data_IF_487439192558
#
_entry.id   IF_487439192558
#
_cell.length_a   1.000
_cell.length_b   1.000
_cell.length_c   1.000
_cell.angle_alpha   90.00
_cell.angle_beta   90.00
_cell.angle_gamma   90.00
#
_symmetry.space_group_name_H-M   'P 1'
#
loop_
_entity.id
_entity.type
_entity.pdbx_description
1 polymer ?
#
# COMPACT_ATOMS: atom_id res chain seq x y z
N UNK A 1 -6.25 -11.10 -10.63
CA UNK A 1 -6.72 -10.04 -12.17
C UNK A 1 -5.35 -11.06 -13.22
N UNK A 2 -6.02 -12.11 -13.99
CA UNK A 2 -4.88 -12.46 -14.91
C UNK A 2 -4.33 -11.33 -16.13
N UNK A 3 -3.44 -11.73 -16.36
CA UNK A 3 -2.46 -10.16 -17.18
C UNK A 3 -2.31 -11.28 -18.58
N UNK A 4 -3.05 -10.46 -19.36
CA UNK A 4 -2.90 -11.08 -21.06
C UNK A 4 -1.86 -10.23 -21.38
N UNK A 5 -1.50 -9.15 -21.39
CA UNK A 5 -0.42 -8.49 -22.49
C UNK A 5 0.24 -7.23 -21.68
N UNK A 6 1.20 -7.18 -21.81
CA UNK A 6 2.60 -5.82 -20.97
C UNK A 6 2.62 -5.44 -22.81
N UNK A 7 2.26 -3.69 -23.16
CA UNK A 7 3.02 -2.94 -24.06
C UNK A 7 3.97 -1.97 -23.65
N UNK A 8 4.95 -1.39 -24.34
CA UNK A 8 5.23 0.40 -24.37
C UNK A 8 5.34 0.69 -25.16
N UNK A 9 4.58 1.59 -25.24
CA UNK A 9 4.39 3.15 -26.25
C UNK A 9 6.12 3.76 -26.47
N UNK A 10 6.88 3.72 -26.84
CA UNK A 10 8.10 4.91 -27.13
C UNK A 10 7.52 6.33 -26.97
N UNK A 11 7.57 7.61 -25.78
CA UNK A 11 7.77 8.80 -25.81
C UNK A 11 8.35 8.70 -25.29
N UNK A 12 8.89 10.25 -25.40
CA UNK A 12 10.23 11.15 -24.74
C UNK A 12 9.48 11.99 -23.45
N UNK A 13 9.76 12.33 -22.23
CA UNK A 13 11.04 11.64 -22.02
C UNK A 13 11.24 10.27 -21.76
N UNK A 14 10.28 9.73 -21.53
CA UNK A 14 9.72 8.24 -21.06
C UNK A 14 8.44 7.19 -21.83
N UNK A 15 8.93 6.60 -22.21
CA UNK A 15 7.50 5.60 -22.50
C UNK A 15 6.58 5.73 -21.95
N UNK A 16 5.53 5.49 -22.20
CA UNK A 16 4.39 4.86 -21.68
C UNK A 16 4.07 3.09 -21.60
N UNK A 17 3.83 2.74 -20.14
CA UNK A 17 3.62 1.60 -20.39
C UNK A 17 2.41 1.00 -20.18
N UNK A 18 1.56 0.01 -20.39
CA UNK A 18 0.70 -0.46 -20.46
C UNK A 18 0.49 -1.89 -20.10
N UNK A 19 -1.07 -2.17 -19.41
CA UNK A 19 -1.16 -3.44 -19.17
C UNK A 19 -2.51 -4.07 -19.61
N UNK A 20 -2.64 -5.33 -20.07
CA UNK A 20 -4.20 -5.66 -20.40
C UNK A 20 -4.02 -7.16 -19.80
N UNK A 21 -5.23 -6.93 -18.68
CA UNK A 21 -5.69 -7.83 -17.70
C UNK A 21 -7.24 -8.18 -17.87
N UNK A 22 -7.55 -9.41 -17.53
CA UNK A 22 -8.77 -10.02 -17.31
C UNK A 22 -9.66 -8.68 -16.80
N UNK A 23 -10.79 -8.33 -17.24
CA UNK A 23 -11.77 -7.54 -16.80
C UNK A 23 -12.44 -8.58 -15.68
N UNK A 24 -12.36 -7.80 -14.29
CA UNK A 24 -13.15 -8.20 -13.39
C UNK A 24 -14.36 -7.59 -13.31
N UNK A 25 -15.90 -8.52 -13.45
CA UNK A 25 -17.21 -8.06 -13.02
C UNK A 25 -17.16 -8.26 -11.31
N UNK A 26 -18.20 -6.89 -11.33
CA UNK A 26 -18.74 -6.60 -9.87
C UNK A 26 -18.35 -4.80 -9.91
N UNK A 27 -18.94 -4.46 -8.52
CA UNK A 27 -18.33 -3.72 -8.21
C UNK A 27 -17.25 -2.79 -7.56
N UNK A 28 -16.52 -1.62 -7.34
CA UNK A 28 -15.59 -1.14 -6.57
C UNK A 28 -16.25 -0.83 -5.16
N UNK A 29 -15.59 -1.46 -4.37
CA UNK A 29 -16.25 -1.36 -2.96
C UNK A 29 -15.94 0.49 -2.58
N UNK A 30 -16.90 0.83 -1.67
CA UNK A 30 -17.17 2.61 -1.22
C UNK A 30 -17.42 2.28 0.28
N UNK A 31 -17.28 3.42 0.72
CA UNK A 31 -17.85 3.50 2.32
C UNK A 31 -19.34 3.60 2.23
N UNK A 32 -20.13 3.51 1.55
CA UNK A 32 -21.51 4.00 1.38
C UNK A 32 -22.16 2.45 0.82
N UNK A 33 -21.54 1.78 -0.10
CA UNK A 33 -21.67 0.33 0.04
C UNK A 33 -21.34 -0.96 1.10
N UNK A 34 -20.49 -0.39 2.02
CA UNK A 34 -19.80 -1.11 2.58
C UNK A 34 -20.67 -0.81 3.94
N UNK A 35 -21.44 0.48 4.13
CA UNK A 35 -22.14 0.49 5.29
C UNK A 35 -23.58 -0.12 5.44
N UNK A 36 -24.01 -0.17 3.13
CA UNK A 36 -25.24 -0.82 3.05
C UNK A 36 -25.04 -2.41 3.23
N UNK A 37 -24.08 -3.10 3.66
CA UNK A 37 -23.55 -4.60 4.06
C UNK A 37 -24.32 -4.89 4.93
N UNK A 38 -25.22 -6.10 5.15
CA UNK A 38 -25.09 -6.66 6.79
C UNK A 38 -23.61 -6.98 7.00
N UNK A 39 -23.64 -7.65 8.48
CA UNK A 39 -22.16 -8.16 9.30
C UNK A 39 -21.80 -9.32 8.55
N UNK A 40 -22.97 -9.85 8.05
CA UNK A 40 -22.22 -11.38 7.40
C UNK A 40 -21.34 -11.68 6.36
N UNK A 41 -22.13 -10.71 5.38
CA UNK A 41 -21.33 -10.34 4.11
C UNK A 41 -20.07 -9.42 3.96
N UNK A 42 -19.99 -8.84 5.22
CA UNK A 42 -18.95 -7.75 5.85
C UNK A 42 -17.41 -9.09 5.99
N UNK A 43 -18.09 -9.94 7.34
CA UNK A 43 -17.12 -10.93 7.48
C UNK A 43 -16.69 -11.73 6.28
N UNK A 44 -17.59 -12.31 5.64
CA UNK A 44 -17.26 -13.09 4.28
C UNK A 44 -16.28 -12.16 3.17
N UNK A 45 -16.23 -11.31 3.32
CA UNK A 45 -15.69 -10.29 2.49
C UNK A 45 -13.98 -9.96 3.08
N UNK A 46 -14.16 -9.57 4.73
CA UNK A 46 -12.92 -9.64 5.36
C UNK A 46 -12.07 -11.12 5.62
N UNK A 47 -12.94 -12.09 5.38
CA UNK A 47 -12.09 -13.21 5.39
C UNK A 47 -11.45 -13.56 4.14
N UNK A 48 -11.52 -13.44 2.99
CA UNK A 48 -11.42 -13.75 1.16
C UNK A 48 -10.22 -12.26 1.68
N UNK A 49 -10.48 -11.28 2.20
CA UNK A 49 -9.27 -10.06 1.91
C UNK A 49 -8.03 -10.63 2.97
N UNK A 50 -8.06 -11.28 3.97
CA UNK A 50 -7.57 -11.87 4.89
C UNK A 50 -6.40 -12.94 4.41
N UNK A 51 -7.23 -13.75 3.77
CA UNK A 51 -7.00 -14.52 3.12
C UNK A 51 -5.81 -14.79 2.16
N UNK A 52 -6.48 -13.60 1.28
CA UNK A 52 -5.40 -13.15 -0.27
C UNK A 52 -4.46 -12.37 0.45
N UNK A 53 -4.36 -11.70 1.81
CA UNK A 53 -2.94 -11.36 2.34
C UNK A 53 -2.29 -12.07 3.05
N UNK A 54 -2.46 -13.14 3.34
CA UNK A 54 -1.95 -14.03 3.88
C UNK A 54 -1.46 -14.68 2.77
N UNK A 55 -1.71 -15.25 1.81
CA UNK A 55 -1.15 -15.86 0.58
C UNK A 55 -0.33 -15.10 -0.04
N UNK A 56 -0.27 -13.59 -0.21
CA UNK A 56 0.99 -12.55 -0.63
C UNK A 56 1.88 -12.65 0.37
N UNK A 57 2.03 -12.48 1.72
CA UNK A 57 2.95 -12.97 2.92
C UNK A 57 3.54 -14.05 2.58
N UNK A 58 3.22 -14.93 2.07
CA UNK A 58 3.83 -16.33 1.95
C UNK A 58 4.27 -16.60 0.81
N UNK A 59 4.69 -15.46 -0.53
CA UNK A 59 5.91 -15.54 -1.17
C UNK A 59 7.02 -15.05 -0.53
N UNK A 60 7.98 -16.35 -1.26
CA UNK A 60 8.91 -16.47 -0.56
C UNK A 60 9.83 -14.69 -1.02
N UNK A 61 10.36 -14.71 0.30
CA UNK A 61 11.02 -12.89 0.12
C UNK A 61 12.24 -12.76 -0.65
N UNK A 62 12.59 -11.85 -1.65
CA UNK A 62 14.12 -11.77 -2.00
C UNK A 62 15.08 -11.55 -1.41
N UNK A 63 14.87 -11.41 0.80
CA UNK A 63 15.86 -10.49 1.79
C UNK A 63 16.46 -9.30 1.24
N UNK A 64 15.51 -8.39 0.95
CA UNK A 64 15.68 -7.03 0.76
C UNK A 64 14.45 -6.33 0.77
N UNK A 65 14.76 -4.96 1.68
CA UNK A 65 13.56 -4.43 1.60
C UNK A 65 13.17 -3.10 0.43
N UNK A 66 12.98 -3.28 -0.56
CA UNK A 66 12.18 -2.64 -1.70
C UNK A 66 11.61 -2.87 -2.51
N UNK A 67 11.23 -2.91 -4.00
CA UNK A 67 10.39 -3.35 -4.79
C UNK A 67 10.75 -5.00 -5.25
N UNK A 68 10.30 -5.45 -6.05
CA UNK A 68 9.87 -6.86 -6.80
C UNK A 68 11.04 -6.75 -7.86
N UNK A 69 12.36 -7.81 -7.53
CA UNK A 69 13.51 -8.17 -8.60
C UNK A 69 14.44 -7.32 -8.11
N UNK A 70 14.90 -6.59 -6.56
CA UNK A 70 15.44 -6.00 -6.12
C UNK A 70 15.60 -4.37 -6.41
N UNK A 71 14.42 -3.88 -6.81
CA UNK A 71 14.37 -2.32 -7.47
C UNK A 71 13.94 -1.52 -5.97
N UNK A 72 14.59 -0.23 -6.38
CA UNK A 72 14.56 1.20 -5.44
C UNK A 72 13.24 1.08 -5.47
N UNK A 73 13.34 1.88 -4.57
CA UNK A 73 11.77 2.85 -4.80
C UNK A 73 11.77 3.96 -5.13
N UNK A 74 10.62 4.12 -5.77
CA UNK A 74 10.37 5.55 -6.57
C UNK A 74 10.54 7.07 -5.55
N UNK A 75 10.90 7.80 -5.80
CA UNK A 75 11.25 8.83 -5.25
C UNK A 75 9.71 9.66 -4.51
N UNK A 76 8.76 9.38 -5.35
CA UNK A 76 7.54 9.57 -4.39
C UNK A 76 6.72 8.59 -3.43
N UNK A 77 7.43 7.70 -3.21
CA UNK A 77 7.43 7.01 -2.02
C UNK A 77 7.05 7.21 -0.76
N UNK A 78 6.50 7.55 -0.37
CA UNK A 78 6.13 8.60 0.88
C UNK A 78 6.90 7.69 2.25
N UNK A 79 7.02 6.75 2.45
CA UNK A 79 7.95 5.97 3.55
C UNK A 79 9.16 6.37 3.38
N UNK A 80 10.02 6.55 2.41
CA UNK A 80 11.00 6.78 1.74
C UNK A 80 11.48 8.06 1.38
N UNK A 81 10.52 9.07 1.32
CA UNK A 81 11.14 10.55 0.80
C UNK A 81 12.11 10.97 1.58
N UNK A 82 13.55 10.95 1.00
CA UNK A 82 14.57 11.56 1.58
C UNK A 82 14.96 12.91 0.49
N UNK A 83 15.05 12.20 -0.92
CA UNK A 83 15.91 13.13 -1.55
C UNK A 83 14.62 13.52 -3.21
N UNK A 84 14.09 14.51 -3.54
CA UNK A 84 13.26 14.41 -5.03
C UNK A 84 13.66 13.83 -6.05
N UNK A 85 15.05 13.30 -5.88
CA UNK A 85 15.04 13.23 -7.35
C UNK A 85 16.17 11.36 -7.40
N UNK A 86 16.02 11.00 -6.24
CA UNK A 86 17.07 9.98 -5.64
C UNK A 86 15.85 8.49 -5.56
N UNK A 87 15.97 7.76 -6.33
CA UNK A 87 15.58 6.43 -6.32
C UNK A 87 16.28 5.67 -4.73
N UNK A 88 15.50 4.77 -3.62
CA UNK A 88 15.92 4.80 -2.26
C UNK A 88 16.19 3.17 -2.30
N UNK A 89 16.86 2.39 -1.58
CA UNK A 89 17.09 1.36 -1.07
C UNK A 89 17.43 0.68 -2.70
N UNK A 90 16.71 -0.77 -2.91
CA UNK A 90 16.35 -1.52 -1.74
C UNK A 90 17.58 -1.66 -0.49
N UNK A 91 16.98 -2.14 0.72
CA UNK A 91 17.77 -2.26 1.27
C UNK A 91 17.97 -3.51 1.93
N UNK A 92 19.18 -4.16 2.63
CA UNK A 92 19.91 -5.62 2.47
C UNK A 92 19.29 -5.81 3.93
N UNK A 93 19.71 -4.95 4.87
CA UNK A 93 18.89 -5.06 6.37
C UNK A 93 17.95 -4.25 6.92
N UNK A 94 17.10 -5.16 8.03
CA UNK A 94 16.04 -4.27 8.31
C UNK A 94 16.58 -2.44 9.05
N UNK A 95 17.56 -2.63 10.09
CA UNK A 95 18.29 -1.31 10.37
C UNK A 95 18.53 -0.20 9.28
N UNK A 96 19.11 -0.75 8.03
CA UNK A 96 19.02 0.16 6.84
C UNK A 96 17.72 0.68 6.68
N UNK A 97 16.89 0.00 6.57
CA UNK A 97 15.31 -0.06 6.40
C UNK A 97 15.13 1.25 6.95
N UNK A 98 14.98 0.88 8.84
CA UNK A 98 14.18 1.69 9.63
C UNK A 98 14.75 2.90 9.27
N UNK A 99 16.11 2.92 9.40
CA UNK A 99 16.99 4.35 9.51
C UNK A 99 17.14 5.32 8.27
N UNK A 100 16.50 4.60 7.10
CA UNK A 100 15.72 5.51 5.54
C UNK A 100 14.05 5.48 6.34
N UNK A 101 13.14 5.25 6.87
CA UNK A 101 12.03 5.56 7.08
C UNK A 101 12.04 6.55 8.65
N UNK A 102 13.33 6.54 9.44
CA UNK A 102 13.14 7.47 10.26
C UNK A 102 13.62 9.07 9.64
N UNK A 103 14.89 9.34 8.60
CA UNK A 103 15.03 10.05 7.76
C UNK A 103 14.76 10.94 7.36
N UNK A 104 13.23 9.92 6.44
CA UNK A 104 12.33 10.59 5.93
C UNK A 104 11.31 10.75 6.64
N UNK A 105 10.87 10.46 7.44
CA UNK A 105 10.30 11.09 8.69
C UNK A 105 10.56 11.99 9.37
N UNK A 106 11.80 12.79 9.76
CA UNK A 106 12.50 13.95 10.28
C UNK A 106 11.85 14.62 9.47
N UNK A 107 12.40 14.45 8.03
CA UNK A 107 12.78 15.17 6.97
C UNK A 107 10.85 15.87 6.85
N UNK A 108 10.06 15.31 7.10
CA UNK A 108 8.57 15.29 6.65
C UNK A 108 8.24 16.15 7.35
N UNK A 109 8.54 15.87 8.91
CA UNK A 109 8.47 16.56 10.27
C UNK A 109 9.12 18.42 9.98
N UNK A 110 10.25 18.18 9.57
CA UNK A 110 11.24 19.71 9.39
C UNK A 110 10.29 20.41 8.18
N UNK A 111 9.70 19.73 7.10
CA UNK A 111 9.25 20.36 5.71
C UNK A 111 7.96 21.10 5.48
N UNK A 112 7.33 20.12 6.63
CA UNK A 112 5.63 19.72 6.70
C UNK A 112 5.31 21.08 7.27
N UNK A 113 5.70 21.21 8.48
CA UNK A 113 5.34 22.59 8.94
C UNK A 113 5.86 24.25 8.68
N UNK A 114 4.89 24.84 8.62
CA UNK A 114 5.19 26.38 8.49
C UNK A 114 5.88 27.20 9.78
N UNK A 115 6.38 26.51 10.65
CA UNK A 115 6.70 26.75 11.71
C UNK A 115 8.42 26.44 12.18
N UNK A 116 9.20 27.69 12.25
CA UNK A 116 10.54 27.41 12.95
C UNK A 116 11.01 26.20 13.93
N UNK A 117 9.92 25.54 14.53
CA UNK A 117 10.01 24.55 15.71
C UNK A 117 9.44 23.45 15.00
N UNK A 118 9.66 22.13 15.27
CA UNK A 118 9.01 20.73 15.34
C UNK A 118 8.04 20.91 16.21
N UNK A 119 6.23 20.27 15.04
CA UNK A 119 5.53 20.48 15.69
C UNK A 119 5.60 19.51 17.02
N UNK A 120 4.41 19.10 18.29
CA UNK A 120 4.81 18.68 19.15
C UNK A 120 4.67 17.01 19.08
N UNK A 121 3.60 17.01 18.07
CA UNK A 121 3.73 15.50 17.54
C UNK A 121 4.94 15.13 17.40
N UNK A 122 5.58 15.31 16.23
CA UNK A 122 6.92 15.08 15.94
C UNK A 122 8.12 14.81 16.78
N UNK A 123 7.99 16.27 17.95
CA UNK A 123 8.92 15.92 18.93
C UNK A 123 8.96 15.03 20.17
N UNK A 124 7.28 14.24 20.15
CA UNK A 124 6.86 13.40 20.86
C UNK A 124 7.53 12.03 20.39
N UNK A 125 7.23 11.63 18.95
CA UNK A 125 7.24 10.65 18.31
C UNK A 125 8.74 10.08 17.70
N UNK A 126 9.28 11.05 17.04
CA UNK A 126 10.27 10.68 16.45
C UNK A 126 11.91 9.91 17.27
N UNK A 127 11.99 10.49 18.79
CA UNK A 127 12.69 9.93 19.85
C UNK A 127 12.41 8.48 19.66
N UNK A 128 11.38 8.18 19.73
CA UNK A 128 10.33 6.51 20.34
C UNK A 128 10.69 5.73 18.59
N UNK A 129 10.69 6.51 17.73
CA UNK A 129 10.87 5.83 16.25
C UNK A 129 11.15 4.52 15.92
N UNK A 130 13.04 4.89 16.28
CA UNK A 130 13.70 3.78 15.78
C UNK A 130 13.85 2.74 16.75
N UNK A 131 13.42 3.16 18.25
CA UNK A 131 13.75 2.10 18.95
C UNK A 131 12.08 1.01 19.35
N UNK A 132 11.19 1.68 18.55
CA UNK A 132 9.95 1.26 18.54
C UNK A 132 10.17 0.32 17.21
N UNK A 133 10.44 0.30 16.19
CA UNK A 133 10.76 -0.26 15.40
C UNK A 133 11.14 -1.46 15.21
N UNK A 134 12.96 -1.53 16.14
CA UNK A 134 14.03 -2.12 16.13
C UNK A 134 13.25 -2.93 17.55
N UNK A 135 12.42 -3.18 18.14
CA UNK A 135 11.94 -3.73 19.11
C UNK A 135 11.12 -4.72 18.59
N UNK A 136 10.19 -4.10 17.59
CA UNK A 136 9.06 -4.85 16.41
C UNK A 136 9.63 -6.22 16.08
N UNK A 137 8.58 -7.42 16.27
CA UNK A 137 8.55 -8.66 15.58
C UNK A 137 7.98 -8.78 13.97
N UNK A 138 8.21 -9.69 13.39
CA UNK A 138 7.58 -9.91 11.92
C UNK A 138 8.25 -8.29 11.34
N UNK A 139 9.57 -8.39 11.30
CA UNK A 139 10.30 -7.21 10.32
C UNK A 139 10.71 -7.81 9.18
N UNK A 140 10.50 -8.88 8.96
CA UNK A 140 10.65 -9.88 7.88
C UNK A 140 10.19 -9.38 6.45
N UNK A 141 10.98 -8.99 5.57
CA UNK A 141 10.74 -8.20 4.14
C UNK A 141 9.25 -9.52 3.81
N UNK A 142 8.38 -9.18 3.66
CA UNK A 142 7.39 -9.98 2.62
C UNK A 142 6.26 -9.09 2.10
N UNK A 143 6.18 -9.63 0.57
CA UNK A 143 5.53 -9.40 -0.29
C UNK A 143 4.15 -8.09 0.22
N UNK A 144 4.04 -7.48 0.32
CA UNK A 144 2.66 -6.38 1.06
C UNK A 144 2.39 -5.60 -0.15
N UNK A 145 1.20 -5.90 0.09
CA UNK A 145 0.00 -4.13 -0.68
C UNK A 145 0.02 -3.31 0.35
N UNK A 146 0.81 -2.02 -0.07
CA UNK A 146 0.53 -0.44 0.81
C UNK A 146 -0.89 0.36 0.39
N UNK A 147 -1.77 -0.01 -0.58
CA UNK A 147 -2.53 0.66 -0.84
C UNK A 147 -4.31 -0.08 -0.63
N UNK A 148 -4.54 -1.32 0.17
CA UNK A 148 -5.43 -2.01 -0.16
C UNK A 148 -7.23 -1.02 0.46
N UNK A 149 -7.01 -0.12 0.02
CA UNK A 149 -8.15 0.58 0.18
C UNK A 149 -9.50 0.34 -0.71
N UNK A 150 -10.83 0.76 0.13
CA UNK A 150 -11.75 0.31 -0.86
C UNK A 150 -12.23 0.08 -2.55
N UNK A 151 -11.43 1.93 -3.12
CA UNK A 151 -11.28 1.74 -4.15
C UNK A 151 -10.79 0.48 -5.04
N UNK A 152 -9.60 -0.21 -4.00
CA UNK A 152 -8.88 -0.81 -4.90
C UNK A 152 -9.08 -2.63 -4.76
N UNK A 153 -10.26 -2.45 -3.78
CA UNK A 153 -11.64 -3.88 -4.13
C UNK A 153 -12.46 -4.14 -4.77
N UNK A 154 -12.55 -5.02 -5.97
CA UNK A 154 -13.39 -5.27 -6.46
C UNK A 154 -14.49 -6.17 -5.42
N UNK A 155 -15.78 -6.26 -5.73
CA UNK A 155 -16.72 -7.25 -5.04
C UNK A 155 -17.49 -7.65 -5.69
N UNK A 156 -18.32 -8.31 -5.54
CA UNK A 156 -19.80 -9.22 -7.15
C UNK A 156 -20.29 -10.44 -5.33
N UNK A 157 -21.44 -10.26 -5.68
CA UNK A 157 -22.07 -10.79 -5.01
C UNK A 157 -22.52 -12.28 -5.86
N UNK A 158 -22.45 -13.25 -5.11
CA UNK A 158 -22.59 -14.62 -5.59
C UNK A 158 -24.46 -14.62 -5.05
N UNK A 159 -24.97 -14.78 -6.35
CA UNK A 159 -26.52 -15.50 -5.93
C UNK A 159 -26.99 -16.81 -6.00
N UNK A 160 -27.94 -17.48 -5.17
CA UNK A 160 -28.38 -18.84 -5.10
C UNK A 160 -29.06 -18.75 -6.27
N UNK A 161 -30.02 -19.83 -6.40
CA UNK A 161 -30.84 -20.28 -7.47
C UNK A 161 -32.07 -19.34 -7.09
N UNK A 162 -32.43 -18.82 -5.67
CA UNK A 162 -33.80 -18.06 -5.26
C UNK A 162 -33.45 -16.70 -5.24
N UNK A 163 -31.99 -16.30 -5.68
CA UNK A 163 -31.94 -14.75 -5.28
C UNK A 163 -30.96 -14.52 -4.31
N UNK A 164 -30.98 -14.90 -3.49
CA UNK A 164 -30.29 -14.99 -2.04
C UNK A 164 -28.48 -14.42 -2.29
N UNK A 165 -28.05 -13.87 -1.22
CA UNK A 165 -26.89 -13.94 -1.40
C UNK A 165 -26.27 -15.06 -0.46
N UNK A 166 -25.44 -16.12 -1.37
CA UNK A 166 -24.52 -16.90 -0.74
C UNK A 166 -23.49 -16.84 -0.03
N UNK A 167 -22.37 -16.21 -1.28
CA UNK A 167 -20.64 -15.66 -1.23
C UNK A 167 -20.55 -14.34 -2.14
N UNK A 168 -19.61 -14.23 -1.44
CA UNK A 168 -18.83 -12.85 -2.34
C UNK A 168 -17.50 -13.28 -2.87
N UNK A 169 -18.02 -12.59 -4.42
CA UNK A 169 -16.29 -12.75 -5.11
C UNK A 169 -15.55 -11.49 -4.46
N UNK A 170 -14.41 -11.48 -3.91
CA UNK A 170 -13.80 -10.42 -3.74
C UNK A 170 -12.24 -10.27 -4.89
N UNK A 171 -11.94 -8.87 -5.18
CA UNK A 171 -10.41 -9.33 -5.82
C UNK A 171 -9.77 -7.88 -5.18
N UNK A 172 -8.51 -7.63 -4.90
CA UNK A 172 -7.74 -6.66 -4.85
C UNK A 172 -7.05 -6.75 -6.41
N UNK A 173 -6.80 -5.26 -6.06
CA UNK A 173 -6.39 -4.57 -7.40
C UNK A 173 -5.23 -3.31 -7.18
N UNK A 174 -4.87 -2.99 -7.95
CA UNK A 174 -3.68 -1.63 -7.80
C UNK A 174 -2.72 -1.63 -7.11
N UNK A 175 -2.11 -2.84 -8.00
CA UNK A 175 -0.92 -3.40 -7.20
C UNK A 175 0.58 -2.51 -7.48
N UNK A 176 0.61 -0.88 -7.89
CA UNK A 176 1.21 -0.56 -8.27
C UNK A 176 2.67 -0.39 -7.10
N UNK A 177 2.20 -0.15 -6.09
CA UNK A 177 2.72 -0.07 -4.54
C UNK A 177 3.11 -1.11 -3.60
N UNK A 178 3.21 -1.93 -4.64
CA UNK A 178 3.57 -3.44 -3.80
C UNK A 178 4.91 -3.35 -3.91
N UNK A 179 5.64 -3.79 -2.61
CA UNK A 179 6.77 -4.09 -2.01
C UNK A 179 7.10 -4.71 -0.80
N UNK A 180 8.37 -5.33 -1.20
CA UNK A 180 9.01 -6.30 0.15
C UNK A 180 9.27 -5.41 1.26
N UNK A 181 8.68 -5.40 2.42
CA UNK A 181 8.46 -4.42 3.49
C UNK A 181 7.88 -5.47 4.79
N UNK A 182 8.44 -5.08 5.84
CA UNK A 182 7.27 -5.85 6.70
C UNK A 182 5.63 -5.82 6.94
N UNK A 183 5.72 -6.53 7.09
CA UNK A 183 3.87 -7.07 7.41
C UNK A 183 2.96 -5.92 7.71
N UNK A 184 3.67 -5.13 8.94
CA UNK A 184 3.09 -4.30 9.55
C UNK A 184 3.06 -2.95 8.76
N UNK A 185 3.48 -3.28 8.23
CA UNK A 185 3.20 -1.55 7.13
C UNK A 185 1.81 -1.47 6.01
N UNK A 186 1.35 -3.15 5.81
CA UNK A 186 0.54 -3.49 5.30
C UNK A 186 -0.50 -1.92 5.03
N UNK A 187 -1.27 -1.84 4.14
CA UNK A 187 -2.28 -0.64 3.92
C UNK A 187 -1.96 0.78 4.74
N UNK A 188 0.19 1.41 4.75
CA UNK A 188 0.49 2.47 5.11
C UNK A 188 0.40 3.08 3.72
N UNK A 189 0.06 3.12 2.80
CA UNK A 189 -0.10 3.93 1.89
C UNK A 189 -1.01 5.10 2.01
N UNK A 190 -0.89 6.29 1.84
CA UNK A 190 -1.66 7.02 1.44
C UNK A 190 -0.94 8.73 0.25
N UNK A 191 -2.03 8.26 -0.89
CA UNK A 191 -1.65 9.74 -1.49
C UNK A 191 -2.17 10.74 -0.92
N UNK A 192 -1.60 11.41 -1.01
CA UNK A 192 -2.24 13.23 -0.90
C UNK A 192 -2.90 13.14 -1.32
N UNK A 193 -4.19 13.31 -0.96
CA UNK A 193 -5.18 14.45 -1.46
C UNK A 193 -4.95 15.26 -2.13
N UNK A 194 -5.94 15.42 -3.62
CA UNK A 194 -6.09 16.41 -4.14
C UNK A 194 -6.74 17.38 -2.76
N UNK A 195 -5.71 18.77 -2.74
CA UNK A 195 -6.68 19.10 -0.74
C UNK A 195 -7.62 19.32 -1.08
N UNK A 196 -8.84 19.11 0.03
CA UNK A 196 -9.83 19.76 0.62
C UNK A 196 -9.84 21.22 0.96
N UNK A 197 -10.67 21.47 0.19
CA UNK A 197 -10.57 23.25 -0.38
C UNK A 197 -11.57 22.96 1.22
N UNK A 198 -10.59 23.32 2.09
CA UNK A 198 -11.69 24.04 3.65
C UNK A 198 -12.31 25.26 2.97
N UNK A 199 -13.53 24.98 3.15
CA UNK A 199 -14.83 26.01 2.70
C UNK A 199 -14.02 26.98 3.90
N UNK A 200 -14.48 28.42 3.89
CA UNK A 200 -13.99 29.18 4.78
C UNK A 200 -14.84 29.44 5.39
#
# INVERSE_FOLDING_TARGET
PKVYAVFTVPKQPHGIHYLVSEFIEGEMLDETKWIALDDKAREIICSKLSEQFQLLWAVPSEGCYGRVHHQAFSSDFNLFYLRPKGMQGPYNCYEDCVSAMYASAELRAATTAITPEFRHDAVEYLPEFKPTLMRTRGYKPTLTHLDPQFRNIITRSIKGAEGEIKDWEVVLIDWDSLAWLPGFVHGSWRRKGKGSVRKA
#
